data_IF_956328764131
#
_entry.id   IF_956328764131
#
_cell.length_a   1.000
_cell.length_b   1.000
_cell.length_c   1.000
_cell.angle_alpha   90.00
_cell.angle_beta   90.00
_cell.angle_gamma   90.00
#
_symmetry.space_group_name_H-M   'P 1'
#
loop_
_entity.id
_entity.type
_entity.pdbx_description
1 polymer ?
#
# COMPACT_ATOMS: atom_id res chain seq x y z
N UNK A 1 26.13 0.51 -49.59
CA UNK A 1 25.15 0.77 -48.90
C UNK A 1 25.47 0.25 -47.67
N UNK A 2 25.80 0.76 -46.81
CA UNK A 2 25.20 -0.07 -45.62
C UNK A 2 24.86 1.25 -44.78
N UNK A 3 23.39 1.40 -44.51
CA UNK A 3 22.98 2.01 -43.11
C UNK A 3 23.32 1.48 -41.92
N UNK A 4 24.06 1.76 -40.78
CA UNK A 4 24.10 1.47 -39.95
C UNK A 4 22.82 2.18 -39.16
N UNK A 5 22.03 1.57 -38.61
CA UNK A 5 20.69 1.84 -37.90
C UNK A 5 20.93 2.72 -36.76
N UNK A 6 21.16 4.02 -36.58
CA UNK A 6 21.18 4.80 -35.01
C UNK A 6 20.47 4.16 -33.99
N UNK A 7 19.52 3.48 -34.30
CA UNK A 7 18.81 3.07 -33.43
C UNK A 7 19.06 1.47 -32.75
N UNK A 8 20.45 1.16 -32.69
CA UNK A 8 20.55 -0.05 -31.90
C UNK A 8 19.84 -0.22 -30.46
N UNK A 9 18.86 -0.58 -30.28
CA UNK A 9 17.79 -0.88 -29.60
C UNK A 9 18.58 -1.42 -28.68
N UNK A 10 19.04 -0.33 -27.23
CA UNK A 10 18.78 -0.54 -25.78
C UNK A 10 17.38 -1.23 -25.63
N UNK A 11 16.94 -2.30 -26.20
CA UNK A 11 15.90 -3.01 -25.50
C UNK A 11 15.37 -2.88 -23.94
N UNK A 12 14.62 -2.09 -23.76
CA UNK A 12 13.85 -1.62 -21.82
C UNK A 12 13.91 -3.14 -21.85
N UNK A 13 14.49 -3.69 -20.41
CA UNK A 13 14.76 -5.18 -20.18
C UNK A 13 13.13 -5.00 -19.80
N UNK A 14 13.02 -6.22 -19.89
CA UNK A 14 11.47 -6.91 -19.70
C UNK A 14 11.29 -6.78 -18.28
N UNK A 15 10.25 -6.70 -16.99
CA UNK A 15 10.06 -6.62 -15.69
C UNK A 15 10.86 -8.04 -15.28
N UNK A 16 10.63 -9.09 -16.06
CA UNK A 16 11.42 -10.42 -15.47
C UNK A 16 13.00 -10.25 -15.75
N UNK A 17 13.69 -9.47 -16.56
CA UNK A 17 15.09 -9.34 -16.68
C UNK A 17 15.51 -8.20 -15.75
N UNK A 18 14.87 -7.09 -15.37
CA UNK A 18 15.21 -6.10 -14.47
C UNK A 18 15.19 -7.00 -13.16
N UNK A 19 14.21 -8.24 -13.24
CA UNK A 19 14.32 -8.68 -12.18
C UNK A 19 15.47 -9.54 -11.35
N UNK A 20 15.60 -10.27 -12.43
CA UNK A 20 17.17 -10.97 -12.80
C UNK A 20 18.27 -10.14 -12.67
N UNK A 21 18.09 -8.92 -13.12
CA UNK A 21 19.37 -8.33 -12.85
C UNK A 21 19.64 -7.87 -11.63
N UNK A 22 18.66 -7.79 -10.61
CA UNK A 22 18.79 -6.75 -9.28
C UNK A 22 18.91 -8.18 -7.77
N UNK A 23 17.82 -9.70 -8.27
CA UNK A 23 18.19 -11.00 -7.73
C UNK A 23 18.62 -12.06 -8.51
N UNK A 24 18.98 -12.80 -7.69
CA UNK A 24 19.31 -14.15 -7.52
C UNK A 24 17.96 -15.15 -8.15
N UNK A 25 17.95 -16.02 -8.50
CA UNK A 25 16.44 -17.24 -8.24
C UNK A 25 16.51 -17.35 -6.81
N UNK A 26 17.06 -17.51 -6.33
CA UNK A 26 16.84 -17.81 -4.21
C UNK A 26 16.77 -16.49 -3.69
N UNK A 27 17.25 -15.65 -4.23
CA UNK A 27 16.88 -14.34 -3.36
C UNK A 27 15.18 -14.48 -3.81
N UNK A 28 15.00 -14.06 -5.17
CA UNK A 28 13.76 -13.79 -5.54
C UNK A 28 12.44 -15.20 -4.77
N UNK A 29 13.09 -16.45 -4.52
CA UNK A 29 11.77 -17.24 -4.02
C UNK A 29 11.73 -16.74 -2.40
N UNK A 30 12.75 -16.75 -1.80
CA UNK A 30 13.11 -15.96 -0.72
C UNK A 30 12.39 -14.80 -0.30
N UNK A 31 12.06 -13.85 -1.12
CA UNK A 31 10.98 -12.80 -1.40
C UNK A 31 9.66 -13.07 -1.01
N UNK A 32 9.35 -13.86 -2.25
CA UNK A 32 7.61 -14.41 -2.77
C UNK A 32 7.54 -15.32 -1.34
N UNK A 33 8.51 -16.29 -0.79
CA UNK A 33 8.23 -16.81 0.74
C UNK A 33 7.80 -15.40 1.83
N UNK A 34 8.86 -14.62 1.52
CA UNK A 34 8.85 -13.45 3.19
C UNK A 34 7.51 -12.37 2.38
N UNK A 35 6.95 -12.21 1.35
CA UNK A 35 6.12 -11.30 1.50
C UNK A 35 4.70 -12.49 1.56
N UNK A 36 4.52 -13.37 0.77
CA UNK A 36 3.25 -14.46 1.24
C UNK A 36 3.17 -14.28 3.18
N UNK A 37 4.31 -14.74 3.33
CA UNK A 37 4.58 -14.80 5.51
C UNK A 37 3.60 -13.70 6.19
N UNK A 38 4.10 -11.87 5.10
CA UNK A 38 3.76 -10.83 5.30
C UNK A 38 2.43 -10.22 5.06
N UNK A 39 1.64 -11.01 4.09
CA UNK A 39 0.38 -10.58 3.78
C UNK A 39 -0.63 -11.96 4.70
N UNK A 40 -0.13 -13.00 5.12
CA UNK A 40 -0.85 -13.52 6.19
C UNK A 40 -0.74 -12.92 7.60
N UNK A 41 0.27 -12.21 7.99
CA UNK A 41 0.28 -11.29 9.55
C UNK A 41 -0.12 -10.38 9.13
N UNK A 42 -0.55 -9.41 8.05
CA UNK A 42 -1.35 -8.17 7.57
C UNK A 42 -3.00 -8.93 7.98
N UNK A 43 -2.96 -9.68 7.36
CA UNK A 43 -4.55 -10.28 7.57
C UNK A 43 -5.02 -10.50 8.41
N UNK A 44 -3.90 -11.19 9.38
CA UNK A 44 -4.49 -11.81 11.37
C UNK A 44 -4.40 -10.57 11.96
N UNK A 45 -3.42 -9.78 11.71
CA UNK A 45 -3.60 -8.51 12.48
C UNK A 45 -5.01 -7.70 12.20
N UNK A 46 -5.48 -7.24 10.91
CA UNK A 46 -6.46 -6.70 10.52
C UNK A 46 -7.98 -7.73 11.18
N UNK A 47 -7.73 -8.70 11.38
CA UNK A 47 -8.92 -9.43 11.95
C UNK A 47 -8.60 -9.38 13.29
N UNK A 48 -7.73 -9.45 13.65
CA UNK A 48 -7.35 -8.91 15.67
C UNK A 48 -7.70 -7.62 16.05
N UNK A 49 -7.72 -6.71 14.92
CA UNK A 49 -7.91 -4.91 15.43
C UNK A 49 -9.28 -4.50 14.17
N UNK A 50 -10.58 -4.96 14.61
CA UNK A 50 -11.62 -4.09 14.08
C UNK A 50 -11.97 -3.17 14.04
N UNK A 51 -10.90 -2.37 15.24
CA UNK A 51 -10.78 -0.90 15.34
C UNK A 51 -10.14 -0.26 13.75
N UNK A 52 -9.37 -0.67 13.18
CA UNK A 52 -9.08 -0.24 12.54
C UNK A 52 -9.95 -0.38 10.76
N UNK A 53 -10.43 -1.20 10.63
CA UNK A 53 -11.63 -1.11 9.88
C UNK A 53 -12.59 0.19 10.32
N UNK A 54 -12.79 -0.10 11.47
CA UNK A 54 -14.17 0.73 11.76
C UNK A 54 -13.25 2.17 11.70
N UNK A 55 -12.08 2.83 11.94
CA UNK A 55 -11.69 3.93 11.54
C UNK A 55 -11.67 4.54 10.32
N UNK A 56 -11.58 3.13 9.68
CA UNK A 56 -11.64 3.36 7.75
C UNK A 56 -12.23 3.55 7.43
N UNK A 57 -14.03 3.32 7.75
CA UNK A 57 -15.04 3.30 7.10
C UNK A 57 -15.37 4.69 7.87
N UNK A 58 -15.25 5.17 8.86
CA UNK A 58 -15.76 6.57 9.15
C UNK A 58 -15.37 7.60 8.67
N UNK A 59 -13.33 7.50 8.03
CA UNK A 59 -12.91 8.41 7.35
C UNK A 59 -13.66 8.26 5.87
N UNK A 60 -13.62 7.38 5.36
CA UNK A 60 -14.54 6.67 4.11
C UNK A 60 -15.68 7.38 4.05
N UNK A 61 -16.75 7.49 4.89
CA UNK A 61 -17.93 7.81 5.09
C UNK A 61 -17.97 9.30 5.05
N UNK A 62 -17.06 9.96 5.62
CA UNK A 62 -16.48 11.37 5.61
C UNK A 62 -16.16 11.70 3.82
N UNK A 63 -15.58 11.13 3.46
CA UNK A 63 -15.18 11.48 2.33
C UNK A 63 -16.35 11.40 1.18
N UNK A 64 -16.80 10.29 1.67
CA UNK A 64 -18.54 9.82 0.34
C UNK A 64 -19.27 11.37 1.01
N UNK A 65 -18.94 11.90 1.91
CA UNK A 65 -20.08 13.11 2.02
C UNK A 65 -19.82 14.79 1.62
N UNK A 66 -18.44 14.87 1.89
CA UNK A 66 -17.98 16.13 1.63
C UNK A 66 -17.17 16.20 0.38
N UNK A 67 -17.32 14.84 -0.46
CA UNK A 67 -16.96 14.73 -2.13
C UNK A 67 -15.56 15.64 -2.10
N UNK A 68 -14.38 15.63 -1.24
CA UNK A 68 -13.22 16.87 -1.41
C UNK A 68 -12.72 16.12 -2.89
N UNK A 69 -12.16 17.78 -3.27
CA UNK A 69 -10.90 17.83 -4.19
C UNK A 69 -10.01 16.75 -4.14
N UNK A 70 -9.04 16.47 -2.70
CA UNK A 70 -8.43 15.47 -2.90
C UNK A 70 -8.80 15.03 -1.77
N UNK A 71 -9.42 13.69 -2.25
CA UNK A 71 -9.85 12.87 -0.86
C UNK A 71 -8.58 12.04 0.19
N UNK A 72 -7.31 11.59 -0.63
CA UNK A 72 -6.51 10.95 0.04
C UNK A 72 -5.87 11.76 0.83
N UNK A 73 -5.45 13.32 0.36
CA UNK A 73 -4.84 14.63 1.22
C UNK A 73 -5.92 14.86 2.69
N UNK A 74 -7.26 14.91 2.36
CA UNK A 74 -8.36 14.64 3.49
C UNK A 74 -8.34 13.75 4.47
N UNK A 75 -8.34 12.12 3.60
CA UNK A 75 -8.10 11.19 4.77
C UNK A 75 -6.49 11.24 5.67
N UNK A 76 -5.94 11.83 4.83
CA UNK A 76 -4.96 11.84 5.83
C UNK A 76 -4.20 12.73 6.94
N UNK A 77 -5.33 14.27 6.86
CA UNK A 77 -4.85 14.94 7.48
C UNK A 77 -6.37 14.40 8.78
N UNK A 78 -7.22 13.83 8.14
CA UNK A 78 -8.16 13.61 9.73
C UNK A 78 -7.68 12.24 10.12
N UNK A 79 -6.94 11.06 9.89
CA UNK A 79 -6.18 10.67 10.38
C UNK A 79 -5.03 10.92 11.73
N UNK A 80 -4.49 12.20 11.15
CA UNK A 80 -3.11 12.91 12.02
C UNK A 80 -4.36 13.41 12.66
N UNK A 81 -5.06 14.06 12.65
CA UNK A 81 -5.94 14.60 13.44
C UNK A 81 -5.86 14.59 15.05
N UNK A 82 -6.15 15.17 16.26
CA UNK A 82 -6.55 15.21 17.44
C UNK A 82 -8.09 14.36 17.36
N UNK A 83 -8.87 15.38 16.48
CA UNK A 83 -10.48 15.01 16.32
C UNK A 83 -10.42 13.09 16.41
N UNK A 84 -9.46 12.55 15.68
CA UNK A 84 -9.70 10.84 15.11
C UNK A 84 -8.74 10.39 16.67
N UNK A 85 -7.90 10.98 17.09
CA UNK A 85 -7.44 10.40 18.44
C UNK A 85 -7.62 10.30 19.62
N UNK A 86 -9.31 11.26 19.33
CA UNK A 86 -10.14 11.09 20.95
C UNK A 86 -11.44 10.10 20.67
N UNK A 87 -12.00 10.54 19.49
CA UNK A 87 -12.46 8.93 18.73
C UNK A 87 -12.01 7.77 19.13
N UNK A 88 -10.66 7.17 19.23
CA UNK A 88 -10.63 6.03 19.20
C UNK A 88 -10.28 6.33 21.14
N UNK A 89 -10.17 7.30 21.74
CA UNK A 89 -9.95 7.17 23.26
C UNK A 89 -11.29 7.39 23.53
N UNK A 90 -12.07 7.85 23.56
CA UNK A 90 -13.79 7.58 23.89
C UNK A 90 -14.49 5.95 23.63
N UNK A 91 -13.88 5.28 22.59
CA UNK A 91 -14.13 3.89 22.17
C UNK A 91 -13.83 2.60 23.02
N UNK A 92 -12.55 3.26 23.75
CA UNK A 92 -11.47 2.17 24.54
C UNK A 92 -12.12 2.47 26.06
N UNK A 93 -12.84 3.62 26.31
CA UNK A 93 -13.63 4.11 27.56
C UNK A 93 -15.42 3.34 27.42
N UNK A 94 -15.71 2.70 26.69
CA UNK A 94 -17.28 2.15 26.92
C UNK A 94 -17.12 0.78 26.58
N UNK A 95 -16.02 0.19 26.74
CA UNK A 95 -15.91 -1.25 27.47
C UNK A 95 -15.69 -1.94 28.32
#
# INVERSE_FOLDING_TARGET
MSSLDPNGLMATPTLLEAAKAVFSDEERETLKENLRTEQVAQAKYLREHPEVRESLQEGLRRVLQDQPEDPVATLTAYFASAEFLNFKSKRVSTV
#
